data_IF_153810085591
#
_entry.id   IF_153810085591
#
_cell.length_a   1.000
_cell.length_b   1.000
_cell.length_c   1.000
_cell.angle_alpha   90.00
_cell.angle_beta   90.00
_cell.angle_gamma   90.00
#
_symmetry.space_group_name_H-M   'P 1'
#
loop_
_entity.id
_entity.type
_entity.pdbx_description
1 polymer ?
#
# COMPACT_ATOMS: atom_id res chain seq x y z
N UNK A 1 19.50 -5.55 -4.33
CA UNK A 1 18.84 -6.22 -2.99
C UNK A 1 17.84 -5.18 -2.52
N UNK A 2 16.10 -5.80 -2.66
CA UNK A 2 15.10 -5.51 -3.00
C UNK A 2 14.32 -5.16 -1.37
N UNK A 3 13.60 -4.29 -1.18
CA UNK A 3 12.73 -4.02 -0.26
C UNK A 3 11.52 -4.52 -0.41
N UNK A 4 11.01 -5.59 -1.17
CA UNK A 4 10.13 -6.57 -1.30
C UNK A 4 10.39 -7.79 -0.19
N UNK A 5 11.72 -7.81 0.38
CA UNK A 5 12.08 -8.78 1.39
C UNK A 5 11.83 -8.54 2.79
N UNK A 6 12.06 -7.18 2.94
CA UNK A 6 11.79 -6.55 4.01
C UNK A 6 10.31 -6.49 4.90
N UNK A 7 9.53 -6.08 4.17
CA UNK A 7 7.91 -6.32 4.52
C UNK A 7 7.18 -7.82 4.76
N UNK A 8 8.02 -9.11 4.33
CA UNK A 8 7.96 -10.69 4.43
C UNK A 8 8.35 -11.31 5.95
N UNK A 9 9.59 -9.99 5.84
CA UNK A 9 10.35 -10.70 7.16
C UNK A 9 9.82 -10.01 8.28
N UNK A 10 9.55 -8.73 8.41
CA UNK A 10 8.71 -8.21 9.38
C UNK A 10 7.46 -9.07 9.97
N UNK A 11 6.57 -9.60 9.44
CA UNK A 11 5.29 -10.12 9.72
C UNK A 11 5.98 -11.51 10.30
N UNK A 12 6.65 -11.92 9.32
CA UNK A 12 7.49 -13.81 10.27
C UNK A 12 8.52 -13.16 11.27
N UNK A 13 8.91 -11.94 11.24
CA UNK A 13 9.93 -11.49 13.14
C UNK A 13 8.80 -11.47 13.52
N UNK A 14 7.78 -10.75 13.60
CA UNK A 14 6.86 -10.73 15.05
C UNK A 14 6.30 -12.42 14.91
N UNK A 15 5.63 -12.82 14.14
CA UNK A 15 5.35 -14.52 14.30
C UNK A 15 6.48 -15.18 15.24
N UNK A 16 7.47 -14.91 15.00
CA UNK A 16 8.83 -15.48 15.89
C UNK A 16 9.02 -15.08 17.06
N UNK A 17 8.70 -13.72 17.02
CA UNK A 17 8.97 -12.82 18.51
C UNK A 17 7.15 -13.62 19.22
N UNK A 18 6.62 -13.86 18.60
CA UNK A 18 5.16 -14.39 19.31
C UNK A 18 5.25 -15.76 19.52
N UNK A 19 5.67 -16.86 18.52
CA UNK A 19 6.17 -18.20 19.24
C UNK A 19 7.51 -18.00 19.85
N UNK A 20 7.87 -17.43 20.07
CA UNK A 20 9.61 -17.49 20.94
C UNK A 20 8.55 -17.10 22.13
N UNK A 21 8.19 -15.80 22.21
CA UNK A 21 7.32 -15.63 23.24
C UNK A 21 6.43 -16.43 24.10
N UNK A 22 5.14 -17.36 23.16
CA UNK A 22 4.65 -18.45 24.11
C UNK A 22 5.21 -19.40 24.45
N UNK A 23 6.62 -19.78 23.52
CA UNK A 23 7.96 -20.75 23.97
C UNK A 23 8.00 -20.71 25.44
N UNK A 24 8.85 -19.36 25.60
CA UNK A 24 9.55 -18.74 26.64
C UNK A 24 7.77 -18.65 27.99
N UNK A 25 7.05 -18.39 27.65
CA UNK A 25 5.82 -18.30 28.77
C UNK A 25 5.97 -19.85 29.29
N UNK A 26 5.93 -21.16 28.03
CA UNK A 26 5.76 -22.81 28.39
C UNK A 26 7.07 -22.83 28.90
N UNK A 27 8.53 -22.02 29.36
CA UNK A 27 9.54 -22.63 29.49
C UNK A 27 9.99 -22.03 30.39
N UNK A 28 10.02 -20.65 30.87
CA UNK A 28 9.59 -20.22 32.05
C UNK A 28 9.09 -20.53 33.67
N UNK A 29 7.82 -21.24 33.54
CA UNK A 29 7.04 -22.33 34.29
C UNK A 29 7.62 -23.42 34.84
N UNK A 30 9.14 -23.67 33.83
CA UNK A 30 9.66 -24.95 34.66
C UNK A 30 11.19 -24.91 35.32
N UNK A 31 11.66 -23.41 35.37
CA UNK A 31 12.64 -23.09 36.02
C UNK A 31 12.62 -22.12 37.59
N UNK A 32 11.10 -22.40 38.20
CA UNK A 32 11.11 -21.11 39.28
C UNK A 32 11.53 -22.71 40.47
N UNK A 33 11.81 -23.57 40.68
CA UNK A 33 11.95 -24.62 41.82
C UNK A 33 13.51 -25.08 41.79
N UNK A 34 14.52 -24.09 41.98
CA UNK A 34 15.84 -24.83 42.16
C UNK A 34 16.59 -23.19 43.12
N UNK A 35 17.45 -23.65 44.01
CA UNK A 35 18.26 -22.59 44.72
C UNK A 35 17.49 -21.91 45.81
N UNK A 36 17.68 -21.35 47.03
CA UNK A 36 18.54 -21.72 48.13
C UNK A 36 17.93 -21.43 49.38
N UNK A 37 18.77 -21.53 50.68
CA UNK A 37 19.74 -22.55 51.39
C UNK A 37 19.12 -22.71 52.48
N UNK A 38 20.33 -23.22 52.99
CA UNK A 38 20.78 -23.52 54.96
C UNK A 38 20.24 -24.25 55.92
N UNK A 39 20.98 -24.73 57.06
CA UNK A 39 20.52 -25.88 58.29
C UNK A 39 20.17 -25.20 59.55
N UNK A 40 19.56 -26.25 60.15
CA UNK A 40 21.12 -26.45 61.59
C UNK A 40 20.07 -28.21 62.04
N UNK A 41 21.02 -28.92 62.02
CA UNK A 41 21.18 -29.94 63.06
C UNK A 41 19.98 -30.67 63.46
N UNK A 42 20.09 -32.17 63.59
CA UNK A 42 19.59 -33.44 64.10
C UNK A 42 18.62 -33.00 65.05
N UNK A 43 17.04 -34.01 65.07
CA UNK A 43 17.73 -35.84 65.02
C UNK A 43 16.81 -36.42 64.56
N UNK A 44 17.20 -37.75 64.54
CA UNK A 44 16.35 -39.30 64.79
C UNK A 44 15.02 -39.24 63.64
N UNK A 45 15.19 -39.36 62.49
CA UNK A 45 14.29 -41.20 62.13
C UNK A 45 13.31 -41.29 62.60
N UNK A 46 12.32 -41.18 61.56
CA UNK A 46 11.58 -42.43 61.11
C UNK A 46 10.99 -42.00 59.40
N UNK A 47 10.44 -43.17 58.97
CA UNK A 47 9.24 -43.57 57.76
C UNK A 47 10.17 -42.71 56.93
N UNK A 48 10.64 -44.01 56.19
CA UNK A 48 10.50 -44.18 54.45
C UNK A 48 9.11 -44.34 53.92
N UNK A 49 8.65 -43.31 52.52
CA UNK A 49 7.86 -43.94 51.72
C UNK A 49 6.56 -43.03 51.89
N UNK A 50 7.05 -41.40 51.46
CA UNK A 50 5.59 -40.73 50.98
C UNK A 50 5.77 -41.48 50.02
N UNK A 51 4.42 -41.54 49.27
CA UNK A 51 3.87 -42.43 48.01
C UNK A 51 3.92 -41.43 47.03
N UNK A 52 4.36 -42.09 45.66
CA UNK A 52 4.63 -41.74 44.52
C UNK A 52 3.36 -41.26 44.00
N UNK A 53 2.14 -41.67 44.33
CA UNK A 53 0.95 -41.31 44.32
C UNK A 53 0.26 -39.98 44.55
N UNK A 54 0.96 -39.56 45.41
CA UNK A 54 0.61 -37.85 45.72
C UNK A 54 0.92 -36.84 44.85
N UNK A 55 2.45 -37.41 44.42
CA UNK A 55 3.03 -35.85 43.17
C UNK A 55 2.34 -36.72 41.42
N UNK A 56 2.05 -38.23 41.41
CA UNK A 56 1.47 -38.52 40.22
C UNK A 56 0.17 -37.99 40.36
N UNK A 57 -0.73 -37.83 41.35
CA UNK A 57 -2.17 -37.19 41.41
C UNK A 57 -2.07 -35.75 40.97
N UNK A 58 -0.82 -34.92 41.37
CA UNK A 58 -0.82 -33.60 41.20
C UNK A 58 -0.09 -33.42 39.95
N UNK A 59 0.52 -33.82 39.05
CA UNK A 59 1.03 -33.54 37.54
C UNK A 59 -0.17 -34.07 36.88
N UNK A 60 -1.03 -35.21 37.39
CA UNK A 60 -2.53 -35.39 36.43
C UNK A 60 -3.47 -34.71 36.34
N UNK A 61 -3.45 -33.93 37.58
CA UNK A 61 -3.97 -32.77 37.72
C UNK A 61 -3.77 -31.48 36.75
N UNK A 62 -2.74 -30.94 36.96
CA UNK A 62 -2.55 -30.03 36.21
C UNK A 62 -2.62 -30.18 34.76
N UNK A 63 -2.26 -31.53 34.23
CA UNK A 63 -2.44 -31.93 32.63
C UNK A 63 -3.74 -32.41 32.81
N UNK A 64 -4.58 -32.41 33.09
CA UNK A 64 -6.39 -32.64 32.71
C UNK A 64 -6.38 -30.52 32.71
N UNK A 65 -6.03 -30.16 33.82
CA UNK A 65 -6.56 -28.27 33.53
C UNK A 65 -6.24 -27.64 32.10
N UNK A 66 -4.69 -28.34 31.85
CA UNK A 66 -4.35 -27.56 30.60
C UNK A 66 -4.66 -28.13 29.39
N UNK A 67 -5.56 -29.59 28.89
CA UNK A 67 -6.26 -30.28 27.85
C UNK A 67 -7.54 -29.69 28.15
N UNK A 68 -8.04 -29.37 29.02
CA UNK A 68 -9.60 -28.67 29.64
C UNK A 68 -9.58 -27.52 29.23
N UNK A 69 -8.40 -26.42 28.79
CA UNK A 69 -8.24 -24.78 28.80
C UNK A 69 -7.92 -25.36 27.34
N UNK A 70 -6.68 -26.03 26.25
CA UNK A 70 -7.00 -26.15 24.71
C UNK A 70 -8.57 -26.64 24.00
N UNK A 71 -9.10 -27.52 24.76
CA UNK A 71 -10.63 -27.93 24.15
C UNK A 71 -11.38 -26.48 24.60
N UNK A 72 -11.23 -25.72 25.56
CA UNK A 72 -11.90 -24.41 25.23
C UNK A 72 -11.41 -23.78 24.62
N UNK A 73 -10.12 -23.57 23.93
CA UNK A 73 -9.22 -22.50 22.78
C UNK A 73 -10.09 -23.08 21.69
N UNK A 74 -9.83 -24.19 21.32
CA UNK A 74 -10.44 -25.22 19.98
C UNK A 74 -12.19 -24.70 19.88
N UNK A 75 -12.44 -25.05 21.15
CA UNK A 75 -14.22 -24.31 21.17
C UNK A 75 -14.73 -23.09 20.67
N UNK A 76 -13.64 -22.28 21.53
CA UNK A 76 -14.14 -20.90 21.06
C UNK A 76 -13.83 -20.36 19.52
N UNK A 77 -12.55 -20.98 18.92
CA UNK A 77 -11.78 -20.90 17.65
C UNK A 77 -12.80 -21.31 16.67
N UNK A 78 -13.76 -22.42 17.20
CA UNK A 78 -15.24 -23.31 15.74
C UNK A 78 -16.23 -22.30 15.96
N UNK A 79 -16.17 -21.88 16.96
CA UNK A 79 -17.81 -20.45 17.28
C UNK A 79 -17.13 -19.46 16.37
N UNK A 80 -15.89 -19.24 16.28
CA UNK A 80 -15.54 -18.07 15.19
C UNK A 80 -16.00 -17.74 14.02
N UNK A 81 -15.17 -19.63 13.75
CA UNK A 81 -14.98 -19.99 12.37
C UNK A 81 -16.31 -20.36 11.94
N UNK A 82 -17.66 -20.31 12.68
CA UNK A 82 -19.15 -20.44 12.07
C UNK A 82 -19.43 -19.39 12.20
N UNK A 83 -19.26 -18.37 13.02
CA UNK A 83 -20.13 -17.12 12.87
C UNK A 83 -19.19 -16.00 11.81
N UNK A 84 -17.94 -16.52 11.34
CA UNK A 84 -17.22 -15.84 10.13
C UNK A 84 -18.33 -16.49 8.64
N UNK A 85 -18.34 -17.95 8.61
CA UNK A 85 -19.05 -18.95 7.35
C UNK A 85 -20.88 -17.93 7.33
N UNK A 86 -21.43 -18.12 8.46
CA UNK A 86 -22.81 -17.75 8.92
C UNK A 86 -22.96 -15.85 8.06
N UNK A 87 -21.71 -15.54 8.74
CA UNK A 87 -21.80 -13.85 8.08
C UNK A 87 -21.44 -13.75 6.36
N UNK A 88 -20.77 -14.61 6.09
CA UNK A 88 -20.40 -14.82 4.63
C UNK A 88 -21.45 -15.28 3.73
N UNK A 89 -22.36 -16.36 4.20
CA UNK A 89 -23.77 -16.66 3.68
C UNK A 89 -24.57 -15.39 3.59
N UNK A 90 -25.07 -14.90 4.81
CA UNK A 90 -25.32 -13.85 4.56
C UNK A 90 -25.04 -12.73 3.58
N UNK A 91 -24.03 -12.02 3.33
CA UNK A 91 -23.27 -11.57 2.23
C UNK A 91 -23.61 -12.15 0.69
N UNK A 92 -23.55 -13.70 1.10
CA UNK A 92 -24.04 -13.87 -0.63
C UNK A 92 -25.45 -14.19 -0.81
N UNK A 93 -26.32 -14.17 0.03
CA UNK A 93 -27.38 -14.15 -0.36
C UNK A 93 -28.43 -12.72 -0.49
N UNK A 94 -27.01 -11.95 0.08
CA UNK A 94 -27.09 -10.35 0.26
C UNK A 94 -27.02 -10.10 -1.07
N UNK A 95 -25.75 -10.51 -1.73
CA UNK A 95 -25.58 -10.01 -3.36
C UNK A 95 -26.59 -10.45 -4.09
N UNK A 96 -27.04 -12.11 -3.98
CA UNK A 96 -28.03 -12.39 -4.82
C UNK A 96 -28.98 -11.65 -4.95
N UNK A 97 -29.93 -11.34 -3.71
CA UNK A 97 -31.22 -10.31 -3.76
C UNK A 97 -31.06 -9.18 -4.12
N UNK A 98 -29.99 -8.02 -4.12
CA UNK A 98 -29.68 -6.86 -4.21
C UNK A 98 -28.52 -6.32 -5.46
N UNK A 99 -27.37 -7.42 -5.87
CA UNK A 99 -26.49 -6.98 -6.68
C UNK A 99 -26.15 -7.81 -7.81
N UNK A 100 -27.48 -8.27 -8.27
CA UNK A 100 -27.46 -9.32 -8.89
C UNK A 100 -26.94 -8.84 -10.49
N UNK A 101 -27.46 -7.70 -10.88
CA UNK A 101 -27.51 -6.53 -12.02
C UNK A 101 -25.80 -6.31 -12.12
N UNK A 102 -24.82 -6.01 -11.15
CA UNK A 102 -23.90 -6.01 -11.48
C UNK A 102 -22.67 -7.26 -11.51
N UNK A 103 -22.97 -8.11 -12.22
CA UNK A 103 -22.29 -9.56 -12.60
C UNK A 103 -23.10 -9.78 -14.07
N UNK A 104 -21.87 -9.28 -15.13
CA UNK A 104 -21.82 -9.85 -16.60
C UNK A 104 -22.33 -10.88 -16.98
N UNK A 105 -21.81 -12.15 -16.28
CA UNK A 105 -22.58 -13.57 -16.94
C UNK A 105 -23.40 -13.85 -16.45
N UNK A 106 -24.83 -14.46 -16.80
CA UNK A 106 -25.69 -14.71 -16.88
C UNK A 106 -26.17 -16.58 -16.06
N UNK A 107 -27.10 -16.77 -15.74
CA UNK A 107 -27.43 -17.73 -15.34
C UNK A 107 -26.41 -18.81 -13.80
N UNK A 108 -26.10 -19.87 -14.37
CA UNK A 108 -25.66 -20.59 -13.51
C UNK A 108 -24.11 -20.06 -12.60
N UNK A 109 -23.27 -19.38 -13.79
CA UNK A 109 -22.08 -18.92 -13.55
C UNK A 109 -22.04 -17.50 -12.77
N UNK A 110 -23.05 -17.08 -12.47
CA UNK A 110 -22.96 -15.62 -11.90
C UNK A 110 -23.28 -15.54 -10.43
N UNK A 111 -23.96 -16.89 -10.26
CA UNK A 111 -23.72 -17.75 -8.50
C UNK A 111 -22.51 -17.99 -8.37
N UNK A 112 -21.89 -18.89 -9.29
CA UNK A 112 -20.61 -19.00 -9.08
C UNK A 112 -19.44 -18.26 -8.79
N UNK A 113 -19.47 -17.00 -9.44
CA UNK A 113 -18.68 -16.00 -9.33
C UNK A 113 -18.86 -15.41 -8.20
N UNK A 114 -20.44 -15.32 -7.91
CA UNK A 114 -20.40 -14.24 -6.80
C UNK A 114 -20.14 -14.93 -5.37
N UNK A 115 -20.59 -16.59 -5.39
CA UNK A 115 -19.73 -17.54 -4.42
C UNK A 115 -18.57 -17.23 -4.13
N UNK A 116 -17.48 -17.40 -5.41
CA UNK A 116 -16.17 -17.29 -5.42
C UNK A 116 -15.92 -16.27 -4.62
N UNK A 117 -16.35 -15.12 -4.88
CA UNK A 117 -16.33 -13.53 -4.26
C UNK A 117 -16.78 -13.53 -2.72
N UNK A 118 -17.60 -14.29 -2.68
CA UNK A 118 -18.06 -13.74 -0.87
C UNK A 118 -16.94 -15.17 0.12
N UNK A 119 -16.83 -16.21 -0.56
CA UNK A 119 -16.01 -17.17 0.19
C UNK A 119 -14.53 -17.33 -0.40
N UNK A 120 -14.14 -16.42 -0.93
CA UNK A 120 -12.77 -16.06 -1.20
C UNK A 120 -11.81 -15.73 0.44
N UNK A 121 -10.83 -16.19 0.63
CA UNK A 121 -9.77 -16.33 1.58
C UNK A 121 -8.51 -16.49 1.41
N UNK A 122 -7.91 -15.43 2.08
CA UNK A 122 -6.39 -15.41 2.18
C UNK A 122 -5.40 -16.53 2.78
N UNK A 123 -4.46 -16.96 2.21
CA UNK A 123 -3.76 -18.54 2.58
C UNK A 123 -3.76 -18.54 4.02
N UNK A 124 -3.27 -17.18 4.41
CA UNK A 124 -3.12 -17.39 5.91
C UNK A 124 -4.55 -18.24 6.72
N UNK A 125 -5.52 -17.05 6.35
CA UNK A 125 -7.47 -17.94 7.07
C UNK A 125 -7.19 -19.16 7.10
N UNK A 126 -6.77 -19.72 5.88
CA UNK A 126 -6.88 -21.23 5.26
C UNK A 126 -5.42 -21.90 6.21
N UNK A 127 -4.52 -21.57 6.40
CA UNK A 127 -3.55 -22.41 7.34
C UNK A 127 -4.52 -22.84 8.76
N UNK A 128 -5.06 -21.70 8.99
CA UNK A 128 -5.37 -21.27 10.43
C UNK A 128 -6.54 -22.34 10.64
N UNK A 129 -7.54 -21.98 9.76
CA UNK A 129 -8.83 -22.64 9.88
C UNK A 129 -8.02 -24.17 9.63
N UNK A 130 -7.35 -24.97 8.64
CA UNK A 130 -6.71 -26.22 8.73
C UNK A 130 -6.21 -26.38 10.20
N UNK A 131 -5.24 -25.56 10.59
CA UNK A 131 -4.97 -26.21 12.33
C UNK A 131 -5.91 -26.40 13.03
N UNK A 132 -6.91 -25.70 13.18
CA UNK A 132 -8.01 -25.63 14.18
C UNK A 132 -8.61 -27.18 13.37
N UNK A 133 -8.83 -27.45 12.40
CA UNK A 133 -9.31 -28.72 12.37
C UNK A 133 -8.85 -29.85 12.64
N UNK A 134 -7.46 -29.55 12.22
CA UNK A 134 -6.54 -30.80 12.58
C UNK A 134 -6.18 -30.77 14.47
N UNK A 135 -6.10 -29.66 15.21
CA UNK A 135 -6.33 -29.69 16.49
C UNK A 135 -7.34 -30.59 17.18
N UNK A 136 -9.02 -30.13 16.47
CA UNK A 136 -10.03 -30.93 16.79
C UNK A 136 -10.26 -32.37 16.39
N UNK A 137 -9.36 -32.71 15.26
CA UNK A 137 -9.34 -33.89 14.93
C UNK A 137 -8.23 -35.22 15.94
N UNK A 138 -7.21 -34.59 16.17
CA UNK A 138 -6.15 -35.03 16.76
C UNK A 138 -6.99 -35.13 18.36
N UNK A 139 -7.60 -34.18 19.00
CA UNK A 139 -8.28 -34.24 20.26
C UNK A 139 -9.66 -35.14 20.85
N UNK A 140 -10.35 -35.43 19.55
CA UNK A 140 -11.24 -36.26 19.13
C UNK A 140 -10.74 -37.87 19.01
N UNK A 141 -9.44 -37.78 18.26
CA UNK A 141 -8.91 -38.93 18.63
C UNK A 141 -8.44 -39.77 19.71
N UNK A 142 -7.92 -38.65 20.64
CA UNK A 142 -7.46 -39.02 21.76
C UNK A 142 -7.77 -39.15 22.82
N UNK A 143 -9.57 -38.49 22.72
CA UNK A 143 -10.44 -38.08 23.81
C UNK A 143 -11.58 -39.08 23.46
N UNK A 144 -12.23 -39.70 22.17
CA UNK A 144 -12.82 -40.23 21.54
C UNK A 144 -14.77 -39.21 21.92
N UNK A 145 -14.45 -37.73 22.27
CA UNK A 145 -15.38 -36.83 22.50
C UNK A 145 -15.37 -35.52 21.43
N UNK A 146 -16.60 -36.05 20.75
CA UNK A 146 -16.27 -34.46 19.90
C UNK A 146 -16.27 -33.01 20.80
N UNK A 147 -15.52 -32.14 19.85
CA UNK A 147 -15.43 -31.09 20.44
C UNK A 147 -15.80 -29.80 19.95
N UNK A 148 -17.37 -30.26 20.55
CA UNK A 148 -18.34 -28.99 19.98
C UNK A 148 -18.62 -27.90 20.83
N UNK A 149 -18.36 -26.56 20.18
CA UNK A 149 -18.74 -25.69 21.05
C UNK A 149 -20.42 -26.02 21.72
N UNK A 150 -20.35 -25.71 23.12
CA UNK A 150 -21.74 -25.62 23.65
C UNK A 150 -22.49 -24.99 22.92
N UNK A 151 -24.03 -25.07 22.42
CA UNK A 151 -24.97 -24.74 22.14
C UNK A 151 -25.48 -23.25 22.23
N UNK A 152 -25.21 -22.94 23.89
CA UNK A 152 -25.26 -21.76 23.82
C UNK A 152 -24.22 -20.62 23.70
N UNK A 153 -22.92 -20.95 23.37
CA UNK A 153 -22.25 -20.26 22.67
C UNK A 153 -22.28 -19.50 21.22
N UNK A 154 -23.11 -20.24 20.69
CA UNK A 154 -23.48 -19.51 19.47
C UNK A 154 -24.52 -18.06 19.56
N UNK A 155 -25.01 -17.55 20.60
CA UNK A 155 -25.42 -16.47 20.52
C UNK A 155 -24.80 -15.57 20.86
N UNK A 156 -23.32 -15.82 20.31
CA UNK A 156 -22.47 -14.93 20.82
C UNK A 156 -21.97 -14.57 19.11
N UNK A 157 -22.66 -15.27 18.32
CA UNK A 157 -22.55 -14.80 16.89
C UNK A 157 -23.07 -13.16 16.40
N UNK A 158 -24.15 -12.81 17.22
CA UNK A 158 -24.48 -11.29 16.64
C UNK A 158 -23.29 -10.48 17.07
N UNK A 159 -22.87 -10.32 18.25
CA UNK A 159 -21.84 -9.69 18.84
C UNK A 159 -20.81 -10.02 18.10
N UNK A 160 -20.43 -10.97 17.75
CA UNK A 160 -19.37 -11.20 16.32
C UNK A 160 -19.34 -10.23 15.10
N UNK A 161 -20.90 -10.57 14.97
CA UNK A 161 -20.84 -9.34 13.90
C UNK A 161 -21.21 -7.80 13.78
N UNK A 162 -21.46 -7.55 15.36
CA UNK A 162 -21.60 -6.23 15.31
C UNK A 162 -20.08 -5.60 15.59
N UNK A 163 -19.13 -6.52 16.34
CA UNK A 163 -17.72 -6.24 16.31
C UNK A 163 -17.14 -6.03 14.84
N UNK A 164 -17.28 -6.74 14.07
CA UNK A 164 -16.70 -6.76 12.66
C UNK A 164 -17.44 -5.17 12.10
N UNK A 165 -19.26 -4.87 12.24
CA UNK A 165 -19.70 -4.43 11.59
C UNK A 165 -19.69 -2.63 11.91
N UNK A 166 -19.17 -2.74 13.51
CA UNK A 166 -18.36 -1.57 13.62
C UNK A 166 -16.98 -1.23 13.46
N UNK A 167 -16.51 -2.52 12.71
CA UNK A 167 -15.06 -1.96 12.09
C UNK A 167 -14.21 -1.61 13.33
N UNK A 168 -13.98 -2.73 14.38
CA UNK A 168 -13.36 -1.83 15.67
C UNK A 168 -11.58 -1.50 15.14
N UNK A 169 -11.18 -3.03 14.22
CA UNK A 169 -10.03 -2.54 13.96
C UNK A 169 -9.56 -1.51 12.57
N UNK A 170 -10.36 -0.91 12.19
CA UNK A 170 -10.13 0.31 11.69
C UNK A 170 -8.94 1.20 12.54
N UNK A 171 -8.00 1.40 11.35
CA UNK A 171 -7.53 2.90 11.88
C UNK A 171 -6.85 3.61 10.51
N UNK A 172 -6.41 4.69 10.72
CA UNK A 172 -6.44 5.95 9.33
C UNK A 172 -4.73 5.12 8.97
N UNK A 173 -4.41 4.56 9.88
CA UNK A 173 -2.66 3.63 9.74
C UNK A 173 -3.01 2.18 8.83
N UNK A 174 -3.98 1.79 9.19
CA UNK A 174 -4.40 0.34 8.32
C UNK A 174 -4.88 1.11 6.72
N UNK A 175 -5.89 2.14 6.51
CA UNK A 175 -6.20 2.83 5.10
C UNK A 175 -4.79 3.42 4.30
N UNK A 176 -3.67 3.83 5.36
CA UNK A 176 -2.68 4.67 4.36
C UNK A 176 -1.65 3.32 3.95
N UNK A 177 -1.45 2.39 4.70
CA UNK A 177 -0.83 0.97 4.51
C UNK A 177 -1.36 0.32 3.40
N UNK A 178 -2.85 0.19 2.74
CA UNK A 178 -3.43 -0.12 1.97
C UNK A 178 -2.89 0.83 0.78
N UNK A 179 -3.36 2.18 0.54
CA UNK A 179 -2.67 3.09 -0.26
C UNK A 179 -1.42 2.70 -0.48
N UNK A 180 -0.25 2.35 0.00
CA UNK A 180 0.71 2.15 -0.16
C UNK A 180 1.27 1.20 -0.94
N UNK A 181 0.59 -0.59 -0.84
CA UNK A 181 0.70 -1.36 -1.29
C UNK A 181 0.22 -1.12 -2.91
N UNK A 182 0.84 -1.98 -3.55
CA UNK A 182 0.57 -1.92 -4.97
C UNK A 182 -0.56 -2.63 -5.24
N UNK A 183 -1.95 -2.04 -5.94
CA UNK A 183 -2.78 -3.24 -6.21
C UNK A 183 -3.32 -2.56 -7.35
N UNK A 184 -3.46 -1.62 -8.02
CA UNK A 184 -4.20 -0.59 -9.08
C UNK A 184 -4.95 0.22 -8.88
N UNK A 185 -5.60 -0.03 -7.90
CA UNK A 185 -7.34 0.46 -7.32
C UNK A 185 -7.17 1.51 -6.49
N UNK A 186 -6.04 2.13 -6.03
CA UNK A 186 -5.78 3.46 -5.50
C UNK A 186 -6.17 4.45 -6.26
N UNK A 187 -6.32 5.55 -5.47
CA UNK A 187 -6.51 6.83 -6.86
C UNK A 187 -5.11 7.41 -7.46
N UNK A 188 -4.14 6.93 -6.39
CA UNK A 188 -2.55 7.42 -6.94
C UNK A 188 -2.37 6.64 -8.32
N UNK A 189 -2.37 5.48 -7.79
CA UNK A 189 -1.90 4.38 -9.40
C UNK A 189 -2.61 4.36 -10.53
N UNK A 190 -3.96 4.95 -10.20
CA UNK A 190 -5.25 5.14 -10.92
C UNK A 190 -4.55 6.34 -11.81
N UNK A 191 -4.24 7.54 -11.19
CA UNK A 191 -3.90 9.01 -11.88
C UNK A 191 -2.73 8.76 -12.64
N UNK A 192 -1.67 8.15 -12.07
CA UNK A 192 -0.10 7.99 -12.38
C UNK A 192 -0.37 7.29 -13.71
N UNK A 193 -1.08 6.08 -13.83
CA UNK A 193 -1.23 4.96 -14.99
C UNK A 193 -2.13 5.30 -16.11
N UNK A 194 -3.33 6.73 -16.13
CA UNK A 194 -4.49 7.46 -16.97
C UNK A 194 -3.02 8.62 -17.41
N UNK A 195 -2.21 8.88 -16.76
CA UNK A 195 -1.30 10.01 -17.34
C UNK A 195 -0.20 9.57 -18.15
N UNK A 196 0.58 8.57 -17.88
CA UNK A 196 1.29 7.58 -18.59
C UNK A 196 0.62 7.35 -19.85
N UNK A 197 0.06 6.69 -19.46
CA UNK A 197 -0.88 6.11 -21.05
C UNK A 197 -1.75 6.87 -21.72
N UNK A 198 -2.40 7.94 -21.16
CA UNK A 198 -3.23 9.13 -21.87
C UNK A 198 -2.83 10.24 -22.55
N UNK A 199 -1.08 10.38 -21.98
CA UNK A 199 -0.67 11.53 -22.31
C UNK A 199 1.27 11.13 -22.66
N UNK A 200 2.17 10.85 -21.81
CA UNK A 200 3.41 10.95 -21.51
C UNK A 200 3.72 9.74 -22.52
N UNK A 201 3.17 8.41 -22.50
CA UNK A 201 3.50 7.15 -23.78
C UNK A 201 3.84 7.97 -25.20
N UNK A 202 2.80 8.41 -25.07
CA UNK A 202 2.58 9.01 -26.60
C UNK A 202 2.80 10.89 -27.33
N UNK A 203 3.71 11.18 -26.18
CA UNK A 203 4.45 12.43 -26.84
C UNK A 203 5.97 12.66 -26.55
N UNK A 204 6.42 11.50 -25.41
CA UNK A 204 7.74 11.36 -24.97
C UNK A 204 8.61 10.76 -26.10
N UNK A 205 8.39 9.32 -26.29
CA UNK A 205 9.23 8.79 -28.05
C UNK A 205 8.77 8.95 -28.95
N UNK A 206 9.87 9.00 -29.83
CA UNK A 206 9.09 8.86 -31.32
C UNK A 206 8.25 7.72 -31.32
N UNK A 207 7.89 8.00 -32.39
CA UNK A 207 6.56 6.54 -33.33
C UNK A 207 6.73 7.26 -34.67
N UNK A 208 6.61 5.95 -35.70
CA UNK A 208 5.94 5.73 -36.81
C UNK A 208 4.94 7.22 -37.04
N UNK A 209 5.83 7.82 -37.93
CA UNK A 209 5.26 9.18 -38.52
C UNK A 209 5.39 10.48 -37.73
N UNK A 210 5.94 10.11 -35.96
CA UNK A 210 5.73 11.13 -35.03
C UNK A 210 7.48 11.50 -34.60
N UNK A 211 7.88 12.74 -34.78
CA UNK A 211 9.19 12.66 -33.98
C UNK A 211 8.69 12.81 -31.97
N UNK A 212 9.53 12.44 -31.03
CA UNK A 212 9.45 12.17 -30.24
C UNK A 212 9.78 13.56 -29.09
N UNK A 213 9.85 13.64 -28.11
CA UNK A 213 10.47 15.09 -27.50
C UNK A 213 11.90 15.53 -27.44
N UNK A 214 12.70 14.81 -27.53
CA UNK A 214 14.19 14.74 -27.79
C UNK A 214 14.10 15.24 -28.98
N UNK A 215 13.62 14.79 -29.82
CA UNK A 215 14.21 15.48 -31.39
C UNK A 215 13.40 16.16 -31.82
N UNK A 216 11.87 16.61 -31.06
CA UNK A 216 11.17 18.24 -31.65
C UNK A 216 12.26 19.43 -30.39
N UNK A 217 12.75 19.19 -29.53
CA UNK A 217 13.67 19.71 -28.66
C UNK A 217 15.20 20.17 -29.56
N UNK A 218 15.82 19.19 -30.41
CA UNK A 218 17.15 19.47 -31.18
C UNK A 218 16.42 20.18 -32.61
N UNK A 219 15.03 19.72 -33.24
CA UNK A 219 14.78 20.77 -33.84
C UNK A 219 14.17 21.90 -33.43
N UNK A 220 14.08 22.44 -32.36
CA UNK A 220 13.70 23.64 -32.08
C UNK A 220 14.71 24.66 -31.37
N UNK A 221 15.98 23.57 -31.01
CA UNK A 221 17.37 24.27 -30.61
C UNK A 221 18.19 24.87 -32.03
N UNK A 222 17.88 24.12 -33.22
CA UNK A 222 18.55 24.26 -34.18
C UNK A 222 17.91 25.55 -35.22
N UNK A 223 16.50 25.43 -35.17
CA UNK A 223 15.72 26.63 -35.50
C UNK A 223 15.94 27.84 -34.68
N UNK A 224 15.26 27.89 -33.95
CA UNK A 224 15.44 29.21 -33.11
C UNK A 224 17.10 29.53 -32.26
N UNK A 225 18.05 28.73 -32.60
CA UNK A 225 19.34 29.20 -32.15
C UNK A 225 19.48 29.16 -31.27
N UNK A 226 18.74 27.85 -29.71
CA UNK A 226 18.89 28.10 -28.78
C UNK A 226 19.51 26.55 -27.94
N UNK A 227 19.93 26.72 -26.81
CA UNK A 227 20.69 25.76 -26.23
C UNK A 227 19.14 25.02 -25.13
N UNK A 228 18.96 24.09 -25.05
CA UNK A 228 18.36 23.20 -23.93
C UNK A 228 19.24 22.95 -22.25
N UNK A 229 18.85 23.03 -21.40
CA UNK A 229 19.77 23.08 -20.15
C UNK A 229 19.57 21.65 -19.95
N UNK A 230 18.41 20.69 -19.96
CA UNK A 230 18.31 19.14 -20.44
C UNK A 230 17.14 19.27 -21.75
N UNK A 231 17.44 17.38 -22.26
CA UNK A 231 16.72 17.25 -23.51
C UNK A 231 15.77 16.09 -23.11
N UNK A 232 14.64 16.87 -21.88
CA UNK A 232 13.60 15.60 -21.24
C UNK A 232 12.76 16.96 -20.89
N UNK A 233 11.64 16.40 -20.55
CA UNK A 233 10.60 16.76 -20.20
C UNK A 233 10.55 16.90 -18.35
N UNK A 234 10.71 18.18 -17.99
CA UNK A 234 10.52 18.62 -16.93
C UNK A 234 9.05 18.54 -16.38
N UNK A 235 8.51 17.37 -14.71
CA UNK A 235 6.93 17.59 -14.72
C UNK A 235 7.19 17.96 -13.12
N UNK A 236 6.44 19.21 -12.91
CA UNK A 236 6.48 19.87 -11.80
C UNK A 236 5.68 19.06 -10.87
N UNK A 237 6.02 18.64 -9.60
CA UNK A 237 5.24 17.73 -8.34
C UNK A 237 5.04 18.57 -7.19
N UNK A 238 4.46 19.85 -7.35
CA UNK A 238 4.58 20.49 -5.68
C UNK A 238 3.67 19.80 -4.47
N UNK A 239 4.34 19.67 -3.36
CA UNK A 239 4.14 19.29 -2.20
C UNK A 239 2.49 19.38 -1.80
N UNK A 240 1.91 20.55 -2.13
CA UNK A 240 0.76 21.10 -2.09
C UNK A 240 -0.02 20.60 -2.88
N UNK A 241 0.20 19.65 -4.38
CA UNK A 241 -0.88 19.27 -5.13
C UNK A 241 -1.33 20.09 -6.36
N UNK A 242 -0.79 21.67 -5.85
CA UNK A 242 -1.18 22.48 -6.61
C UNK A 242 -0.29 23.44 -7.30
N UNK A 243 -0.79 23.60 -8.73
CA UNK A 243 0.12 24.19 -9.53
C UNK A 243 -0.76 25.10 -10.33
N UNK A 244 -0.16 26.42 -10.37
CA UNK A 244 -1.01 27.22 -11.17
C UNK A 244 -1.07 27.55 -12.44
N UNK A 245 -2.40 28.12 -13.02
CA UNK A 245 -2.35 27.76 -14.60
C UNK A 245 -1.30 28.61 -15.62
N UNK A 246 -0.33 29.47 -14.67
CA UNK A 246 0.68 29.86 -15.64
C UNK A 246 1.88 29.91 -14.32
N UNK A 247 3.01 28.92 -14.88
CA UNK A 247 4.56 29.03 -13.68
C UNK A 247 5.03 29.95 -13.88
N UNK A 248 4.91 31.03 -12.60
CA UNK A 248 5.80 32.33 -12.30
C UNK A 248 6.86 31.97 -11.64
N UNK A 249 7.87 33.16 -12.10
CA UNK A 249 8.88 32.53 -11.67
C UNK A 249 9.77 34.13 -12.06
N UNK A 250 10.83 34.14 -10.60
CA UNK A 250 11.58 35.25 -11.65
C UNK A 250 12.51 35.10 -12.27
N UNK A 251 12.93 34.08 -12.61
CA UNK A 251 14.66 33.10 -13.26
C UNK A 251 13.84 32.88 -14.25
N UNK A 252 12.69 32.26 -15.19
CA UNK A 252 11.78 31.74 -15.73
C UNK A 252 10.90 32.28 -16.45
N UNK A 253 10.71 32.05 -17.49
CA UNK A 253 9.66 33.08 -18.04
C UNK A 253 9.46 32.59 -19.58
N UNK A 254 7.95 32.75 -20.14
CA UNK A 254 7.46 32.12 -21.27
C UNK A 254 7.37 33.23 -22.46
N UNK A 255 7.59 34.93 -21.63
CA UNK A 255 7.70 35.57 -22.83
C UNK A 255 8.25 35.73 -23.72
N UNK A 256 7.72 36.02 -24.88
CA UNK A 256 8.87 35.87 -26.59
C UNK A 256 9.24 34.17 -26.67
N UNK A 257 8.76 33.18 -25.85
CA UNK A 257 8.84 32.02 -25.76
C UNK A 257 7.87 31.09 -26.71
N UNK A 258 8.13 29.96 -27.64
CA UNK A 258 7.28 29.04 -28.46
C UNK A 258 7.31 27.98 -27.96
N UNK A 259 6.18 26.99 -27.95
CA UNK A 259 6.00 26.06 -27.42
C UNK A 259 6.61 24.95 -28.51
N UNK A 260 7.00 23.86 -28.27
CA UNK A 260 7.40 22.78 -28.95
C UNK A 260 6.59 22.31 -30.32
N UNK A 261 6.68 21.80 -31.00
CA UNK A 261 5.86 21.60 -32.30
C UNK A 261 4.85 20.62 -31.81
N UNK A 262 3.46 20.79 -32.03
CA UNK A 262 2.26 20.07 -31.28
C UNK A 262 1.92 18.69 -32.44
N UNK A 263 2.55 17.86 -31.65
CA UNK A 263 1.77 16.50 -32.20
C UNK A 263 0.34 16.45 -32.28
N UNK A 264 0.07 15.68 -33.58
CA UNK A 264 -1.63 15.38 -33.43
C UNK A 264 -1.71 13.42 -33.30
N UNK A 265 -2.45 13.31 -32.52
CA UNK A 265 -2.54 12.08 -32.49
C UNK A 265 -4.39 11.92 -32.46
N UNK A 266 -5.07 10.64 -33.29
CA UNK A 266 -6.36 10.42 -33.15
C UNK A 266 -6.29 9.17 -31.51
N UNK A 267 -7.20 9.90 -30.87
CA UNK A 267 -7.73 9.22 -29.41
C UNK A 267 -8.85 9.18 -29.49
N UNK A 268 -10.10 7.97 -29.59
CA UNK A 268 -11.07 7.37 -29.16
C UNK A 268 -12.21 8.07 -30.23
N UNK A 269 -11.56 8.35 -31.63
CA UNK A 269 -12.16 9.00 -32.28
C UNK A 269 -12.04 10.45 -32.89
N UNK A 270 -11.48 10.99 -31.88
CA UNK A 270 -11.07 12.58 -31.77
C UNK A 270 -9.65 12.68 -32.24
N UNK A 271 -8.96 14.05 -32.85
CA UNK A 271 -7.72 14.35 -33.06
C UNK A 271 -7.33 15.33 -31.63
N UNK A 272 -6.11 14.90 -31.51
CA UNK A 272 -5.97 15.23 -29.85
C UNK A 272 -4.84 16.06 -30.51
N UNK A 273 -4.45 17.33 -30.33
CA UNK A 273 -2.99 18.17 -30.06
C UNK A 273 -2.44 17.72 -28.45
N UNK A 274 -1.29 17.04 -28.64
CA UNK A 274 -0.28 17.41 -27.99
C UNK A 274 0.78 18.86 -27.85
N UNK A 275 0.80 19.33 -26.85
CA UNK A 275 1.66 20.51 -26.87
C UNK A 275 2.91 20.51 -25.54
N UNK A 276 3.87 21.11 -25.59
CA UNK A 276 4.69 21.27 -24.68
C UNK A 276 5.32 22.55 -24.53
N UNK A 277 4.86 22.90 -23.84
CA UNK A 277 5.58 24.49 -23.06
C UNK A 277 7.00 24.56 -23.20
N UNK A 278 7.76 25.34 -23.66
CA UNK A 278 9.54 25.86 -23.65
C UNK A 278 9.13 26.78 -22.68
N UNK A 279 10.11 27.38 -21.69
CA UNK A 279 10.35 28.12 -21.04
C UNK A 279 11.84 28.41 -21.38
N UNK A 280 11.93 29.89 -21.01
CA UNK A 280 13.89 30.18 -21.07
C UNK A 280 13.86 31.20 -19.59
N UNK A 281 15.43 30.51 -18.70
CA UNK A 281 16.09 31.05 -17.95
C UNK A 281 16.68 32.90 -18.05
N UNK A 282 15.73 33.54 -17.35
CA UNK A 282 16.22 35.40 -17.31
C UNK A 282 18.01 35.62 -16.85
N UNK A 283 18.34 34.61 -16.32
CA UNK A 283 19.85 35.22 -15.84
C UNK A 283 20.54 33.49 -16.75
N UNK A 284 21.57 34.37 -17.37
CA UNK A 284 22.29 33.14 -18.05
C UNK A 284 22.98 32.26 -17.05
N UNK A 285 23.56 30.86 -17.27
CA UNK A 285 23.90 29.88 -16.67
C UNK A 285 25.27 29.53 -17.17
N UNK A 286 26.48 30.15 -16.49
CA UNK A 286 28.03 29.97 -16.79
C UNK A 286 27.89 30.77 -18.34
N UNK A 287 27.44 31.60 -18.58
CA UNK A 287 27.55 32.84 -19.77
C UNK A 287 26.39 32.59 -20.81
N UNK A 288 25.95 31.29 -20.71
CA UNK A 288 24.59 30.54 -21.54
C UNK A 288 23.43 30.65 -21.45
N UNK A 289 22.63 30.94 -22.11
CA UNK A 289 20.82 31.24 -21.39
C UNK A 289 20.19 30.08 -22.08
N UNK A 290 19.69 29.06 -20.92
CA UNK A 290 19.30 28.40 -21.43
C UNK A 290 17.23 27.65 -21.33
N UNK A 291 17.51 26.78 -21.98
CA UNK A 291 15.54 26.97 -22.11
C UNK A 291 15.62 25.80 -21.69
N UNK A 292 13.95 25.62 -21.27
CA UNK A 292 13.66 23.40 -20.62
C UNK A 292 12.13 23.67 -21.06
N UNK A 293 11.66 22.31 -21.10
CA UNK A 293 10.85 22.03 -21.72
C UNK A 293 9.78 21.67 -20.21
N UNK A 294 8.99 22.28 -19.93
CA UNK A 294 8.00 22.21 -18.57
C UNK A 294 6.45 22.31 -18.03
N UNK A 295 6.06 21.23 -17.53
CA UNK A 295 4.60 21.67 -17.24
C UNK A 295 4.89 20.78 -16.09
N UNK A 296 2.97 20.96 -15.44
CA UNK A 296 2.94 20.89 -14.22
C UNK A 296 2.18 19.54 -14.54
N UNK A 297 2.30 18.31 -13.19
CA UNK A 297 1.67 17.02 -12.94
C UNK A 297 0.31 17.26 -12.88
N UNK A 298 -0.72 17.80 -14.33
CA UNK A 298 -2.01 18.03 -14.61
C UNK A 298 -2.92 16.64 -13.20
N UNK A 299 -2.49 16.09 -13.16
CA UNK A 299 -3.44 14.90 -12.34
C UNK A 299 -3.69 15.11 -11.07
N UNK A 300 -2.35 15.80 -10.11
CA UNK A 300 -2.36 16.25 -9.47
C UNK A 300 -3.38 17.81 -9.24
N UNK A 301 -3.29 18.78 -9.81
CA UNK A 301 -4.36 19.48 -10.38
C UNK A 301 -5.91 19.33 -9.46
N UNK A 302 -5.85 18.37 -10.90
CA UNK A 302 -7.35 17.77 -10.44
C UNK A 302 -7.64 16.61 -9.52
N UNK A 303 -6.55 16.85 -8.78
CA UNK A 303 -6.52 15.99 -7.47
C UNK A 303 -7.38 16.86 -6.41
N UNK A 304 -6.38 18.15 -6.49
CA UNK A 304 -6.20 19.02 -5.29
C UNK A 304 -7.98 20.03 -5.79
N UNK A 305 -8.04 19.78 -6.99
CA UNK A 305 -9.69 20.16 -7.32
C UNK A 305 -10.90 19.77 -6.66
N UNK A 306 -10.64 18.31 -6.61
CA UNK A 306 -11.40 17.53 -6.29
C UNK A 306 -11.40 17.22 -5.25
N UNK A 307 -10.73 17.52 -4.00
CA UNK A 307 -10.45 17.57 -2.68
C UNK A 307 -11.10 19.20 -2.21
N UNK A 308 -11.55 20.19 -3.03
CA UNK A 308 -11.41 21.49 -2.89
C UNK A 308 -13.24 21.33 -2.75
N UNK A 309 -13.77 20.71 -4.10
CA UNK A 309 -15.04 20.95 -4.68
C UNK A 309 -16.19 20.01 -3.77
N UNK A 310 -16.95 20.26 -3.21
CA UNK A 310 -17.89 19.16 -2.36
C UNK A 310 -18.17 17.96 -2.44
N UNK A 311 -18.99 17.86 -4.04
CA UNK A 311 -19.32 16.71 -4.57
C UNK A 311 -18.76 15.71 -4.67
N UNK A 312 -17.29 15.82 -4.81
CA UNK A 312 -16.26 14.72 -5.25
C UNK A 312 -15.26 14.67 -4.21
N UNK A 313 -15.37 16.12 -3.02
CA UNK A 313 -14.74 15.80 -1.89
C UNK A 313 -14.86 14.84 -1.04
N UNK A 314 -13.99 13.68 -0.19
CA UNK A 314 -13.84 12.58 0.74
C UNK A 314 -12.98 12.83 1.74
N UNK A 315 -13.59 12.49 2.93
CA UNK A 315 -12.89 12.97 3.89
C UNK A 315 -11.51 11.99 3.96
N UNK A 316 -11.45 10.62 3.42
CA UNK A 316 -10.74 10.73 3.21
C UNK A 316 -9.14 11.05 2.27
N UNK A 317 -9.49 11.38 1.09
CA UNK A 317 -8.58 12.39 0.18
C UNK A 317 -7.97 13.62 0.73
N UNK A 318 -9.20 14.25 1.67
CA UNK A 318 -8.32 15.39 2.66
C UNK A 318 -7.45 14.62 3.80
N UNK A 319 -7.06 13.53 4.27
CA UNK A 319 -6.52 13.12 5.63
C UNK A 319 -5.34 12.22 4.54
N UNK A 320 -5.44 11.36 3.44
CA UNK A 320 -4.53 10.62 3.17
C UNK A 320 -3.99 11.60 1.76
N UNK A 321 -4.17 13.11 1.56
CA UNK A 321 -3.21 13.65 0.50
C UNK A 321 -1.72 13.47 0.27
N UNK A 322 -1.09 12.93 1.36
CA UNK A 322 0.58 13.38 1.63
C UNK A 322 0.59 11.55 0.77
N UNK A 323 0.10 10.34 1.31
CA UNK A 323 0.26 9.21 0.60
C UNK A 323 -0.33 9.11 -0.12
N UNK A 324 -1.11 9.48 -0.80
CA UNK A 324 -1.94 9.84 -2.56
C UNK A 324 -1.08 10.43 -3.58
N UNK A 325 -0.05 11.91 -2.97
CA UNK A 325 0.60 12.29 -3.51
C UNK A 325 1.89 11.45 -3.51
N UNK A 326 2.24 10.76 -2.93
CA UNK A 326 3.84 10.18 -2.51
C UNK A 326 3.94 8.88 -3.35
N UNK A 327 2.41 8.05 -3.11
CA UNK A 327 2.00 6.75 -4.52
C UNK A 327 2.24 7.65 -5.66
N UNK A 328 1.01 8.69 -6.40
CA UNK A 328 1.44 8.81 -7.36
C UNK A 328 3.02 9.35 -8.42
N UNK A 329 3.84 9.97 -7.40
CA UNK A 329 5.03 10.25 -8.05
C UNK A 329 5.91 9.00 -8.12
N UNK A 330 5.78 8.28 -6.49
CA UNK A 330 6.40 6.63 -7.06
C UNK A 330 6.05 5.78 -8.20
N UNK A 331 4.76 6.14 -8.44
CA UNK A 331 4.49 4.93 -9.50
C UNK A 331 4.54 5.52 -10.88
N UNK A 332 4.12 6.67 -10.96
CA UNK A 332 4.83 7.78 -12.61
C UNK A 332 5.90 7.13 -12.18
N UNK A 333 6.92 7.36 -11.65
CA UNK A 333 8.40 6.83 -12.14
C UNK A 333 9.14 6.05 -12.14
N UNK A 334 8.30 4.76 -11.85
CA UNK A 334 8.73 3.50 -11.75
C UNK A 334 7.87 3.51 -13.48
N UNK A 335 6.43 4.17 -13.82
CA UNK A 335 5.79 3.64 -15.01
C UNK A 335 6.83 3.72 -16.66
N UNK A 336 7.54 5.34 -16.01
CA UNK A 336 8.57 6.28 -16.80
C UNK A 336 9.66 5.69 -17.26
N UNK A 337 10.47 4.61 -16.22
CA UNK A 337 11.59 3.82 -16.22
C UNK A 337 11.16 2.22 -16.44
N UNK A 338 10.19 1.94 -16.41
CA UNK A 338 9.70 0.74 -16.95
C UNK A 338 9.23 0.40 -18.27
N UNK A 339 9.15 1.48 -18.90
CA UNK A 339 8.97 1.34 -20.49
C UNK A 339 9.79 1.98 -21.24
N UNK A 340 10.69 1.11 -21.50
CA UNK A 340 12.39 1.67 -22.12
C UNK A 340 12.23 2.52 -23.34
N UNK A 341 11.16 3.18 -23.43
CA UNK A 341 10.65 4.09 -24.80
C UNK A 341 10.96 5.85 -24.19
N UNK A 342 10.21 5.36 -22.64
CA UNK A 342 10.39 6.66 -21.87
C UNK A 342 11.54 6.85 -20.52
N UNK A 343 12.36 5.78 -20.93
CA UNK A 343 13.48 6.18 -19.84
C UNK A 343 14.51 7.06 -20.36
N UNK A 344 14.41 8.23 -19.50
CA UNK A 344 15.21 8.96 -19.89
C UNK A 344 14.54 10.48 -20.77
N UNK A 345 13.61 10.35 -21.30
CA UNK A 345 12.79 11.26 -21.98
C UNK A 345 12.26 12.37 -20.75
N UNK A 346 11.83 12.16 -19.29
CA UNK A 346 11.32 12.98 -18.64
C UNK A 346 11.81 12.68 -17.25
N UNK A 347 12.23 13.68 -16.57
CA UNK A 347 12.23 14.10 -15.37
C UNK A 347 10.74 14.53 -14.09
N UNK A 348 11.16 13.87 -13.07
CA UNK A 348 10.20 14.53 -11.88
C UNK A 348 10.65 14.97 -10.85
N UNK A 349 10.38 16.27 -11.07
CA UNK A 349 10.80 16.87 -9.85
C UNK A 349 9.81 17.01 -8.70
N UNK A 350 9.59 16.64 -7.88
CA UNK A 350 9.10 17.33 -6.40
C UNK A 350 9.79 17.82 -5.82
N UNK A 351 8.90 18.64 -5.00
CA UNK A 351 9.34 19.92 -4.43
C UNK A 351 8.32 20.40 -3.35
N UNK A 352 9.07 21.39 -2.59
CA UNK A 352 7.88 21.94 -1.87
C UNK A 352 7.47 23.74 -2.09
N UNK A 353 6.25 23.62 -2.21
CA UNK A 353 5.76 25.26 -2.78
C UNK A 353 6.35 26.44 -1.70
N UNK A 354 6.43 25.98 -0.72
CA UNK A 354 6.86 26.86 0.70
C UNK A 354 8.11 26.84 1.22
N UNK A 355 9.06 27.62 1.41
CA UNK A 355 10.33 27.47 2.44
C UNK A 355 9.99 27.27 3.68
N UNK A 356 10.71 26.81 4.48
CA UNK A 356 10.67 26.79 5.45
C UNK A 356 10.31 27.74 6.30
N UNK A 357 10.16 29.40 6.34
CA UNK A 357 9.80 30.63 6.85
C UNK A 357 8.28 30.47 5.94
N UNK A 358 7.81 29.62 5.45
CA UNK A 358 6.44 29.88 5.24
C UNK A 358 6.24 30.46 3.46
N UNK A 359 6.92 31.43 3.09
CA UNK A 359 6.84 32.08 1.93
C UNK A 359 6.84 31.16 0.61
N UNK A 360 6.25 31.76 -0.41
CA UNK A 360 6.56 30.49 -1.88
C UNK A 360 7.73 30.47 -2.21
N UNK A 361 8.12 29.21 -2.57
CA UNK A 361 9.61 28.92 -3.18
C UNK A 361 8.85 29.50 -4.83
N UNK A 362 10.23 30.24 -5.20
CA UNK A 362 10.36 29.92 -6.79
C UNK A 362 10.66 28.89 -7.48
N UNK A 363 9.68 28.51 -8.29
CA UNK A 363 9.84 26.93 -9.09
C UNK A 363 10.97 27.26 -10.03
N UNK A 364 11.68 28.33 -10.23
CA UNK A 364 13.08 28.39 -11.16
C UNK A 364 13.94 28.32 -10.29
N UNK A 365 14.17 28.88 -9.13
CA UNK A 365 15.37 28.71 -8.40
C UNK A 365 15.19 27.02 -7.80
N UNK A 366 14.05 26.29 -7.52
CA UNK A 366 13.97 24.92 -7.78
C UNK A 366 14.59 24.24 -8.90
N UNK A 367 13.99 24.68 -9.99
CA UNK A 367 14.46 23.94 -11.32
C UNK A 367 16.05 24.51 -12.04
N UNK A 368 16.87 25.56 -11.64
CA UNK A 368 17.82 25.43 -11.49
C UNK A 368 18.39 24.81 -10.85
N UNK A 369 18.31 24.53 -9.34
CA UNK A 369 19.08 23.52 -8.24
C UNK A 369 19.08 22.28 -8.93
N UNK A 370 17.83 21.61 -9.54
CA UNK A 370 17.76 20.54 -9.95
C UNK A 370 18.91 19.99 -10.61
N UNK A 371 18.56 21.08 -12.23
CA UNK A 371 19.19 20.99 -12.97
C UNK A 371 20.98 21.21 -12.93
N UNK A 372 21.44 21.58 -12.14
CA UNK A 372 22.83 21.76 -11.53
C UNK A 372 23.09 20.09 -11.27
N UNK A 373 22.13 19.94 -9.85
CA UNK A 373 22.82 18.78 -9.52
C UNK A 373 22.63 17.41 -10.56
N UNK A 374 21.15 17.20 -11.25
CA UNK A 374 21.84 16.72 -12.72
C UNK A 374 23.16 16.51 -13.73
N UNK A 375 23.84 17.57 -14.04
CA UNK A 375 24.84 18.07 -14.83
C UNK A 375 26.14 17.44 -13.81
N UNK A 376 26.43 17.96 -12.47
CA UNK A 376 27.19 17.46 -11.69
C UNK A 376 27.20 15.98 -11.39
N UNK A 377 25.81 15.00 -11.59
CA UNK A 377 26.04 13.54 -11.96
C UNK A 377 25.99 13.53 -13.35
N UNK A 378 26.43 14.04 -14.11
CA UNK A 378 26.15 13.73 -15.95
C UNK A 378 25.41 13.05 -16.19
N UNK A 379 24.12 13.55 -15.66
CA UNK A 379 22.65 12.97 -16.37
C UNK A 379 21.75 14.44 -16.83
N UNK A 380 22.81 14.91 -17.92
CA UNK A 380 22.11 16.08 -19.33
C UNK A 380 21.68 15.80 -19.67
#
# INVERSE_FOLDING_TARGET
MTIHQMCHVNSALLYRKCIDLFLHFITADRNTTTEKSAMPSKKEVLQCHLPLTKQFRSDKRKCSSMFDYIDTCIQILCVVVIAELSRRLFLYLREILWYTNYYESTGSDQWWIMAKRCFSVNIETIVIVMLVVFAALVRFAMNAKFILPPLGWLCYIPLYWLLIGVNISFSHLSYANWIRQSHGLDYAEGMASNYFHGYLKLTLPSHTGHLGLKERIELYEAKEKVEFAVKRLIILVPNTMFVNSRIESRILTKAGVVPLETIVKNRAGVERPFKNDVYKFTVPINGTTYYVALEGATPMLSFFEAMTYQPSTTWQMKEMKREILLKFYKHLKKLLKEWPPTEDEAELVLYNAYKSNGQPQDVGEVLLSHITNMWNEGRS
#
